data_IF_666161973995
#
_entry.id   IF_666161973995
#
_cell.length_a   1.000
_cell.length_b   1.000
_cell.length_c   1.000
_cell.angle_alpha   90.00
_cell.angle_beta   90.00
_cell.angle_gamma   90.00
#
_symmetry.space_group_name_H-M   'P 1'
#
loop_
_entity.id
_entity.type
_entity.pdbx_description
1 polymer ?
#
# COMPACT_ATOMS: atom_id res chain seq x y z
N UNK A 1 23.27 24.80 -32.22
CA UNK A 1 24.05 25.37 -31.09
C UNK A 1 25.48 24.34 -30.79
N UNK A 2 24.99 23.01 -31.24
CA UNK A 2 26.66 22.47 -31.72
C UNK A 2 26.88 21.55 -30.52
N UNK A 3 26.20 22.03 -29.68
CA UNK A 3 26.46 20.47 -28.19
C UNK A 3 26.29 19.12 -28.27
N UNK A 4 25.58 18.34 -29.48
CA UNK A 4 25.19 17.48 -29.33
C UNK A 4 26.43 16.23 -28.85
N UNK A 5 27.83 16.73 -29.43
CA UNK A 5 28.64 15.09 -28.78
C UNK A 5 29.24 15.46 -27.44
N UNK A 6 28.52 16.57 -27.00
CA UNK A 6 28.91 16.84 -25.21
C UNK A 6 27.65 16.97 -24.54
N UNK A 7 26.73 16.20 -25.15
CA UNK A 7 25.29 16.27 -24.24
C UNK A 7 25.12 14.70 -23.56
N UNK A 8 24.70 14.25 -22.95
CA UNK A 8 24.78 13.07 -22.07
C UNK A 8 23.04 13.50 -22.53
N UNK A 9 22.15 12.41 -23.10
CA UNK A 9 20.67 12.28 -23.47
C UNK A 9 20.52 11.03 -22.64
N UNK A 10 19.17 11.48 -21.48
CA UNK A 10 18.40 10.16 -21.06
C UNK A 10 16.80 9.87 -21.86
N UNK A 11 16.46 8.82 -22.22
CA UNK A 11 15.27 9.00 -22.96
C UNK A 11 14.78 7.70 -21.74
N UNK A 12 13.81 7.96 -20.84
CA UNK A 12 12.33 7.06 -20.27
C UNK A 12 11.14 7.61 -20.30
N UNK A 13 10.27 6.69 -19.84
CA UNK A 13 8.62 7.09 -19.03
C UNK A 13 8.99 6.98 -17.46
N UNK A 14 7.64 7.33 -16.98
CA UNK A 14 7.63 7.70 -15.16
C UNK A 14 7.33 6.05 -15.20
N UNK A 15 6.53 6.00 -15.95
CA UNK A 15 5.58 4.37 -15.37
C UNK A 15 4.73 3.54 -16.64
N UNK A 16 4.31 2.47 -16.30
CA UNK A 16 3.87 1.80 -17.10
C UNK A 16 2.65 2.87 -17.99
N UNK A 17 2.14 1.99 -18.86
CA UNK A 17 0.81 2.65 -19.58
C UNK A 17 -0.02 2.88 -18.77
N UNK A 18 -1.32 3.93 -18.95
CA UNK A 18 -2.38 3.65 -18.49
C UNK A 18 -3.78 2.65 -18.46
N UNK A 19 -3.40 1.49 -18.83
CA UNK A 19 -4.05 0.77 -19.17
C UNK A 19 -4.49 -0.14 -17.44
N UNK A 20 -6.04 -0.97 -17.63
CA UNK A 20 -5.74 -1.77 -15.86
C UNK A 20 -4.93 -2.42 -16.22
N UNK A 21 -3.73 -2.84 -14.80
CA UNK A 21 -3.16 -3.93 -14.34
C UNK A 21 -1.68 -3.07 -14.61
N UNK A 22 -1.59 -2.06 -15.47
CA UNK A 22 -0.38 -1.42 -15.76
C UNK A 22 -0.06 -0.10 -14.43
N UNK A 23 0.19 1.18 -14.87
CA UNK A 23 0.23 1.99 -14.40
C UNK A 23 -0.20 2.08 -12.65
N UNK A 24 -0.02 2.16 -11.74
CA UNK A 24 -0.12 2.16 -10.29
C UNK A 24 -0.10 0.69 -9.59
N UNK A 25 0.04 -0.39 -10.42
CA UNK A 25 0.72 -1.43 -10.30
C UNK A 25 1.92 -2.14 -9.99
N UNK A 26 2.48 -2.84 -9.58
CA UNK A 26 3.96 -2.88 -8.95
C UNK A 26 4.35 -4.24 -9.54
N UNK A 27 3.75 -5.06 -10.80
CA UNK A 27 3.94 -5.57 -11.76
C UNK A 27 5.01 -5.15 -13.22
N UNK A 28 5.66 -5.72 -13.67
CA UNK A 28 6.84 -5.27 -15.15
C UNK A 28 6.05 -4.62 -15.64
N UNK A 29 4.47 -4.95 -15.93
CA UNK A 29 4.07 -4.18 -16.77
C UNK A 29 3.76 -2.61 -16.35
N UNK A 30 3.87 -2.32 -14.69
CA UNK A 30 3.74 -0.89 -14.59
C UNK A 30 4.86 -0.33 -14.10
N UNK A 31 5.95 -1.06 -13.89
CA UNK A 31 7.05 -0.51 -13.26
C UNK A 31 8.35 -0.74 -14.11
N UNK A 32 8.12 -1.56 -15.28
CA UNK A 32 9.67 -1.78 -16.44
C UNK A 32 9.41 -0.57 -17.31
N UNK A 33 10.35 0.32 -17.51
CA UNK A 33 10.00 1.29 -18.59
C UNK A 33 11.03 1.29 -19.51
N UNK A 34 11.01 2.09 -21.07
CA UNK A 34 12.23 2.20 -21.51
C UNK A 34 13.06 3.08 -20.78
N UNK A 35 14.46 2.80 -21.12
CA UNK A 35 15.69 3.78 -20.33
C UNK A 35 16.44 3.46 -21.52
N UNK A 36 16.85 4.44 -22.23
CA UNK A 36 17.68 4.78 -23.71
C UNK A 36 18.72 5.84 -22.94
N UNK A 37 19.74 5.67 -23.10
CA UNK A 37 21.12 6.60 -22.87
C UNK A 37 21.90 6.86 -23.81
N UNK A 38 22.32 7.93 -24.29
CA UNK A 38 22.86 8.49 -25.62
C UNK A 38 24.49 9.42 -24.79
N UNK A 39 25.85 8.57 -24.62
CA UNK A 39 26.47 9.28 -23.81
C UNK A 39 28.04 8.96 -25.05
N UNK A 40 28.04 10.14 -26.08
CA UNK A 40 29.30 10.19 -26.74
C UNK A 40 30.52 9.79 -26.60
N UNK A 41 31.03 8.85 -27.01
CA UNK A 41 32.36 8.86 -26.69
C UNK A 41 32.74 7.66 -25.74
N UNK A 42 31.52 7.23 -24.89
CA UNK A 42 31.56 6.49 -23.63
C UNK A 42 30.61 5.26 -23.30
N UNK A 43 29.76 5.36 -24.35
CA UNK A 43 28.55 3.89 -24.11
C UNK A 43 28.42 3.78 -25.83
N UNK A 44 28.59 2.48 -26.26
CA UNK A 44 29.38 1.83 -27.59
C UNK A 44 27.24 1.98 -27.93
N UNK A 45 27.05 2.72 -29.03
CA UNK A 45 25.75 2.64 -30.07
C UNK A 45 25.55 1.75 -30.13
N UNK A 46 23.87 1.27 -29.61
CA UNK A 46 23.24 -0.26 -29.95
C UNK A 46 23.83 -1.01 -28.89
N UNK A 47 24.68 -0.81 -28.00
CA UNK A 47 24.54 -1.60 -26.78
C UNK A 47 23.50 -1.99 -25.57
N UNK A 48 23.39 -2.51 -25.06
CA UNK A 48 22.32 -3.40 -24.54
C UNK A 48 22.97 -4.13 -22.88
N UNK A 49 21.56 -3.36 -22.30
CA UNK A 49 22.60 -3.99 -20.80
C UNK A 49 20.94 -4.43 -20.08
N UNK A 50 21.13 -5.88 -19.78
CA UNK A 50 20.31 -6.24 -18.54
C UNK A 50 20.39 -5.65 -16.95
N UNK A 51 21.50 -4.76 -16.83
CA UNK A 51 21.63 -4.04 -15.67
C UNK A 51 20.13 -3.66 -15.26
N UNK A 52 19.87 -4.37 -13.42
CA UNK A 52 18.77 -3.42 -12.74
C UNK A 52 19.14 -2.13 -12.15
N UNK A 53 18.17 -1.24 -12.64
CA UNK A 53 17.87 0.01 -12.39
C UNK A 53 16.76 0.67 -11.95
N UNK A 54 16.77 1.40 -11.02
CA UNK A 54 15.67 2.19 -10.71
C UNK A 54 15.50 3.59 -11.04
N UNK A 55 14.30 4.23 -10.60
CA UNK A 55 14.74 5.25 -10.34
C UNK A 55 15.30 6.56 -9.08
N UNK A 56 15.22 5.96 -8.37
CA UNK A 56 15.98 6.61 -6.95
C UNK A 56 17.64 6.60 -7.73
N UNK A 57 17.99 6.23 -8.81
CA UNK A 57 19.24 5.92 -8.69
C UNK A 57 19.75 7.33 -10.11
N UNK A 58 18.85 7.83 -10.30
CA UNK A 58 19.18 9.33 -11.37
C UNK A 58 20.07 9.81 -10.93
N UNK A 59 19.55 10.56 -9.57
CA UNK A 59 19.72 11.54 -8.78
C UNK A 59 21.40 11.10 -8.34
N UNK A 60 22.33 10.04 -7.95
CA UNK A 60 23.50 9.63 -8.10
C UNK A 60 24.02 9.41 -9.04
N UNK A 61 23.61 8.93 -10.07
CA UNK A 61 23.72 8.73 -11.27
C UNK A 61 24.68 10.12 -12.21
N UNK A 62 23.68 11.19 -11.65
CA UNK A 62 23.85 12.39 -12.62
C UNK A 62 25.02 13.36 -11.75
N UNK A 63 24.95 13.19 -10.32
CA UNK A 63 26.24 13.35 -9.36
C UNK A 63 27.51 13.35 -10.15
N UNK A 64 27.40 12.21 -10.05
CA UNK A 64 28.93 11.01 -10.78
C UNK A 64 29.15 11.68 -11.82
N UNK A 65 28.34 11.71 -13.33
CA UNK A 65 28.62 12.08 -14.36
C UNK A 65 29.15 13.95 -14.45
N UNK A 66 28.78 14.27 -13.22
CA UNK A 66 28.83 16.13 -13.13
C UNK A 66 30.41 15.79 -12.57
N UNK A 67 30.69 14.82 -11.32
CA UNK A 67 32.13 14.74 -10.97
C UNK A 67 31.90 15.04 -9.74
N UNK A 68 30.30 15.77 -9.28
CA UNK A 68 30.09 16.04 -7.99
C UNK A 68 29.73 14.37 -6.93
N UNK A 69 30.12 15.08 -5.19
CA UNK A 69 30.48 13.74 -4.56
C UNK A 69 28.76 13.46 -4.36
N UNK A 70 28.41 12.08 -4.04
CA UNK A 70 26.84 11.58 -3.92
C UNK A 70 26.97 11.63 -2.25
N UNK A 71 25.76 12.60 -1.87
CA UNK A 71 25.14 12.72 -0.49
C UNK A 71 24.69 11.25 0.12
N UNK A 72 25.30 10.92 1.04
CA UNK A 72 25.11 9.51 2.05
C UNK A 72 23.77 9.14 2.30
N UNK A 73 23.07 10.26 2.47
CA UNK A 73 21.20 10.04 2.55
C UNK A 73 20.69 9.64 1.54
N UNK A 74 21.52 9.69 -0.06
CA UNK A 74 20.71 9.06 -1.08
C UNK A 74 20.35 7.39 -1.31
N UNK A 75 19.47 7.14 -1.46
CA UNK A 75 19.10 5.32 -1.39
C UNK A 75 19.47 5.02 -2.94
N UNK A 76 19.59 5.72 -3.89
CA UNK A 76 20.15 5.10 -5.22
C UNK A 76 21.52 4.53 -5.54
N UNK A 77 21.64 4.29 -6.41
CA UNK A 77 23.38 3.61 -6.81
C UNK A 77 23.43 3.85 -8.00
N UNK A 78 24.86 5.12 -8.17
CA UNK A 78 25.03 5.37 -9.47
C UNK A 78 25.50 4.15 -10.61
N UNK A 79 25.18 4.18 -11.72
CA UNK A 79 25.14 3.33 -12.73
C UNK A 79 25.54 3.77 -14.17
N UNK A 80 26.08 5.02 -13.79
CA UNK A 80 27.17 5.57 -15.20
C UNK A 80 28.28 6.54 -14.07
N UNK A 81 29.18 6.63 -14.59
CA UNK A 81 30.29 8.06 -14.08
C UNK A 81 31.23 7.25 -13.28
N UNK A 82 32.23 8.29 -13.09
CA UNK A 82 33.34 7.79 -11.99
C UNK A 82 32.91 7.51 -10.50
N UNK A 83 31.75 7.30 -10.07
CA UNK A 83 31.48 7.19 -9.09
C UNK A 83 30.20 5.74 -8.93
N UNK A 84 30.26 5.48 -10.40
CA UNK A 84 29.73 3.47 -10.82
C UNK A 84 29.83 2.80 -9.66
N UNK A 85 28.83 2.34 -9.21
CA UNK A 85 28.12 1.07 -8.40
C UNK A 85 28.24 -0.22 -9.02
N UNK A 86 28.54 -1.41 -8.13
CA UNK A 86 28.75 -2.84 -8.50
C UNK A 86 27.20 -2.91 -8.82
N UNK A 87 26.49 -3.79 -9.99
CA UNK A 87 25.33 -4.20 -9.44
C UNK A 87 24.28 -4.29 -8.64
N UNK A 88 23.46 -4.56 -8.70
CA UNK A 88 22.60 -4.77 -7.49
C UNK A 88 21.87 -5.57 -7.57
N UNK A 89 21.71 -6.81 -6.35
CA UNK A 89 20.55 -8.26 -6.90
C UNK A 89 19.36 -7.63 -6.94
N UNK A 90 18.91 -6.35 -6.29
CA UNK A 90 17.42 -6.70 -6.15
C UNK A 90 17.29 -4.48 -6.71
N UNK A 91 16.13 -4.54 -7.12
CA UNK A 91 15.07 -3.19 -7.24
C UNK A 91 13.89 -3.50 -6.51
N UNK A 92 13.40 -2.43 -5.42
CA UNK A 92 12.41 -2.44 -5.01
C UNK A 92 11.38 -1.81 -5.42
N UNK A 93 9.96 -1.84 -5.57
CA UNK A 93 8.79 -0.60 -5.16
C UNK A 93 8.02 -0.93 -4.32
N UNK A 94 7.10 0.37 -4.28
CA UNK A 94 6.06 0.76 -3.17
C UNK A 94 4.94 1.18 -3.98
N UNK A 95 3.70 0.87 -3.22
CA UNK A 95 2.33 1.67 -3.60
C UNK A 95 1.41 1.61 -2.22
N UNK A 96 1.41 3.22 -2.43
CA UNK A 96 0.36 3.30 -0.93
C UNK A 96 -0.60 3.95 -1.17
N UNK A 97 -0.96 5.71 -1.43
CA UNK A 97 -2.21 5.66 -1.92
C UNK A 97 -2.00 6.12 -3.31
N UNK A 98 -3.09 6.26 -4.11
CA UNK A 98 -3.48 6.80 -5.35
C UNK A 98 -4.57 7.14 -5.76
N UNK A 99 -4.68 8.32 -5.79
CA UNK A 99 -5.83 9.38 -5.65
C UNK A 99 -6.74 9.39 -4.67
N UNK A 100 -7.74 9.10 -4.92
CA UNK A 100 -8.98 8.81 -3.71
C UNK A 100 -8.51 7.62 -2.82
N UNK A 101 -7.71 6.75 -3.57
CA UNK A 101 -7.92 5.08 -3.01
C UNK A 101 -6.21 4.69 -1.81
N UNK A 102 -5.93 4.38 -0.58
CA UNK A 102 -5.37 3.97 0.12
C UNK A 102 -4.84 2.31 -0.59
N UNK A 103 -4.03 2.33 -1.12
CA UNK A 103 -3.20 0.83 -0.45
C UNK A 103 -1.97 1.00 0.53
N UNK A 104 -1.61 -0.75 0.37
CA UNK A 104 -0.06 -1.11 1.21
C UNK A 104 0.77 -1.65 0.21
N UNK A 105 1.51 -1.62 -0.54
CA UNK A 105 1.91 -2.96 -1.39
C UNK A 105 3.50 -2.80 -1.64
N UNK A 106 4.31 -3.64 -1.37
CA UNK A 106 5.60 -3.40 -1.29
C UNK A 106 5.91 -4.94 -2.11
N UNK A 107 7.22 -4.77 -2.74
CA UNK A 107 7.64 -5.37 -4.16
C UNK A 107 9.28 -5.26 -4.16
N UNK A 108 9.92 -6.79 -4.59
CA UNK A 108 11.63 -6.80 -4.91
C UNK A 108 11.25 -7.77 -6.63
N UNK A 109 12.62 -7.55 -6.82
CA UNK A 109 12.95 -7.86 -8.14
C UNK A 109 13.93 -7.91 -8.17
N UNK A 110 14.36 -8.98 -8.76
CA UNK A 110 15.81 -9.82 -9.36
C UNK A 110 16.00 -9.59 -10.44
N UNK A 111 17.04 -10.96 -11.73
CA UNK A 111 16.83 -10.68 -12.84
C UNK A 111 16.01 -11.59 -13.50
N UNK A 112 15.36 -12.58 -12.47
CA UNK A 112 14.49 -13.32 -13.12
C UNK A 112 12.81 -13.65 -12.15
N UNK A 113 13.00 -13.08 -10.52
CA UNK A 113 11.95 -13.30 -10.00
C UNK A 113 11.38 -12.15 -9.77
N UNK A 114 10.09 -11.68 -9.83
CA UNK A 114 9.14 -10.67 -8.40
C UNK A 114 8.56 -11.11 -7.51
N UNK A 115 8.84 -10.40 -6.70
CA UNK A 115 7.96 -10.67 -4.99
C UNK A 115 7.42 -9.62 -5.24
N UNK A 116 5.58 -9.51 -4.56
CA UNK A 116 4.78 -8.53 -4.19
C UNK A 116 4.16 -8.95 -2.90
N UNK A 117 4.23 -8.51 -2.35
CA UNK A 117 3.66 -8.54 -0.72
C UNK A 117 2.46 -7.24 -0.53
N UNK A 118 1.00 -7.95 -0.57
CA UNK A 118 -0.14 -7.44 -0.04
C UNK A 118 -0.20 -6.83 0.98
N UNK A 119 -0.57 -5.73 1.79
CA UNK A 119 -1.01 -5.55 3.06
C UNK A 119 -2.43 -5.63 3.29
N UNK A 120 -2.98 -4.93 2.21
CA UNK A 120 -4.81 -4.90 1.79
C UNK A 120 -5.24 -5.93 0.86
N UNK A 121 -5.58 -7.07 1.26
CA UNK A 121 -5.99 -8.13 0.65
C UNK A 121 -7.48 -7.87 0.63
N UNK A 122 -7.82 -7.42 1.29
CA UNK A 122 -9.60 -7.31 1.37
C UNK A 122 -9.56 -6.04 0.33
N UNK A 123 -9.00 -5.46 -0.23
CA UNK A 123 -9.32 -4.51 -1.05
C UNK A 123 -8.89 -5.11 -2.90
N UNK A 124 -9.84 -4.99 -3.58
CA UNK A 124 -9.71 -5.53 -4.95
C UNK A 124 -8.71 -4.81 -5.93
N UNK A 125 -8.43 -5.34 -6.50
CA UNK A 125 -7.32 -4.68 -8.10
C UNK A 125 -8.22 -3.91 -8.79
N UNK A 126 -9.42 -3.85 -9.36
CA UNK A 126 -10.34 -3.29 -9.51
C UNK A 126 -11.24 -1.88 -9.15
N UNK A 127 -10.23 -1.89 -7.71
CA UNK A 127 -11.26 -0.71 -6.95
C UNK A 127 -11.46 0.75 -8.10
N UNK A 128 -12.46 1.31 -7.44
CA UNK A 128 -13.08 2.36 -8.44
C UNK A 128 -11.93 3.47 -8.16
N UNK A 129 -11.65 4.14 -8.97
CA UNK A 129 -10.98 5.62 -8.89
C UNK A 129 -11.36 5.97 -9.94
N UNK A 130 -11.91 7.21 -10.00
CA UNK A 130 -12.03 8.36 -11.13
C UNK A 130 -11.91 8.38 -12.09
N UNK A 131 -10.65 8.50 -12.54
CA UNK A 131 -9.13 8.56 -13.80
C UNK A 131 -9.71 7.17 -14.21
N UNK A 132 -9.20 6.59 -14.04
CA UNK A 132 -9.35 4.76 -15.12
C UNK A 132 -10.86 5.03 -15.58
N UNK A 133 -11.83 5.59 -14.99
CA UNK A 133 -12.72 5.16 -15.27
C UNK A 133 -13.73 5.61 -16.41
N UNK A 134 -12.90 7.17 -16.45
CA UNK A 134 -13.32 8.24 -17.77
C UNK A 134 -12.17 7.06 -18.76
N UNK A 135 -11.53 6.48 -19.25
CA UNK A 135 -11.22 5.64 -19.91
C UNK A 135 -11.61 4.60 -21.05
N UNK A 136 -12.17 4.54 -22.27
CA UNK A 136 -12.88 3.62 -22.70
C UNK A 136 -12.16 1.84 -22.55
N UNK A 137 -11.11 2.04 -22.67
CA UNK A 137 -10.98 0.75 -21.77
C UNK A 137 -11.12 0.53 -20.63
N UNK A 138 -11.56 1.00 -19.81
CA UNK A 138 -11.74 0.62 -18.62
C UNK A 138 -13.47 0.15 -18.59
N UNK A 139 -14.19 1.00 -18.87
CA UNK A 139 -15.58 1.02 -19.72
C UNK A 139 -16.07 -0.24 -20.59
N UNK A 140 -15.27 -0.41 -21.12
CA UNK A 140 -15.32 -1.83 -22.11
C UNK A 140 -14.73 -3.56 -21.14
N UNK A 141 -14.08 -3.15 -20.38
CA UNK A 141 -13.68 -3.93 -19.62
C UNK A 141 -14.80 -4.25 -18.40
N UNK A 142 -15.09 -3.20 -17.62
CA UNK A 142 -16.30 -3.58 -16.97
C UNK A 142 -17.58 -4.15 -17.64
N UNK A 143 -18.05 -3.48 -18.55
CA UNK A 143 -19.05 -4.01 -19.69
C UNK A 143 -18.89 -5.50 -20.07
N UNK A 144 -17.70 -6.25 -20.38
CA UNK A 144 -17.35 -7.45 -20.30
C UNK A 144 -17.05 -8.59 -19.40
N UNK A 145 -16.76 -7.64 -18.13
CA UNK A 145 -16.78 -8.58 -17.08
C UNK A 145 -18.59 -8.81 -16.51
N UNK A 146 -19.25 -7.38 -16.80
CA UNK A 146 -20.73 -7.48 -16.43
C UNK A 146 -21.83 -8.67 -17.63
N UNK A 147 -20.64 -8.85 -18.44
CA UNK A 147 -21.75 -9.97 -19.59
C UNK A 147 -20.97 -11.12 -19.68
N UNK A 148 -20.47 -11.19 -18.86
CA UNK A 148 -19.70 -12.48 -18.83
C UNK A 148 -18.69 -12.96 -19.73
N UNK A 149 -18.18 -12.06 -20.33
CA UNK A 149 -17.20 -12.47 -21.08
C UNK A 149 -15.74 -12.25 -21.42
N UNK A 150 -15.40 -12.27 -19.90
CA UNK A 150 -13.83 -12.44 -19.60
C UNK A 150 -13.09 -13.97 -20.12
N UNK A 151 -12.53 -14.22 -20.14
CA UNK A 151 -11.32 -15.29 -20.18
C UNK A 151 -10.53 -15.03 -18.56
N UNK A 152 -10.16 -16.22 -18.12
CA UNK A 152 -10.16 -16.55 -16.66
C UNK A 152 -9.01 -15.48 -16.10
N UNK A 153 -7.95 -14.85 -17.08
CA UNK A 153 -6.84 -14.28 -17.04
C UNK A 153 -6.85 -12.65 -16.63
N UNK A 154 -8.62 -12.28 -17.46
CA UNK A 154 -9.17 -10.89 -17.35
C UNK A 154 -9.93 -10.85 -15.99
N UNK A 155 -10.19 -11.85 -15.59
CA UNK A 155 -11.32 -12.51 -14.39
C UNK A 155 -9.94 -12.30 -13.03
N UNK A 156 -8.79 -12.14 -13.60
CA UNK A 156 -7.98 -11.81 -12.44
C UNK A 156 -7.94 -10.59 -11.47
N UNK A 157 -8.51 -9.57 -12.86
CA UNK A 157 -8.44 -8.61 -12.19
C UNK A 157 -9.72 -7.78 -11.35
N UNK A 158 -11.04 -8.87 -11.50
CA UNK A 158 -12.04 -8.60 -10.62
C UNK A 158 -11.84 -9.36 -9.01
N UNK A 159 -10.71 -10.11 -9.23
CA UNK A 159 -10.81 -10.99 -8.12
C UNK A 159 -11.09 -10.25 -6.74
N UNK A 160 -12.23 -10.19 -5.90
CA UNK A 160 -12.92 -9.91 -4.52
C UNK A 160 -11.87 -9.50 -3.80
N UNK A 161 -10.61 -10.33 -3.36
CA UNK A 161 -9.51 -10.28 -2.82
C UNK A 161 -8.09 -10.34 -3.22
N UNK A 162 -7.14 -9.46 -3.14
CA UNK A 162 -6.12 -10.19 -3.50
C UNK A 162 -4.78 -11.13 -2.58
N UNK A 163 -4.27 -12.19 -2.81
CA UNK A 163 -3.09 -12.88 -2.44
C UNK A 163 -2.33 -12.22 -1.69
N UNK A 164 -2.32 -12.51 -0.56
CA UNK A 164 -1.33 -12.21 0.80
C UNK A 164 0.39 -12.11 0.09
N UNK A 165 0.97 -12.43 -0.70
CA UNK A 165 2.19 -12.91 -1.47
C UNK A 165 1.86 -13.41 -2.81
N UNK A 166 2.29 -12.76 -3.87
CA UNK A 166 2.61 -12.78 -5.19
C UNK A 166 4.33 -13.05 -5.96
N UNK A 167 4.25 -14.49 -6.37
CA UNK A 167 5.62 -14.71 -6.64
C UNK A 167 5.38 -14.78 -8.25
N UNK A 168 6.69 -14.20 -8.53
CA UNK A 168 5.98 -14.75 -10.36
C UNK A 168 7.48 -14.96 -11.04
N UNK A 169 8.19 -16.04 -11.46
CA UNK A 169 9.03 -16.56 -12.51
C UNK A 169 9.18 -15.59 -13.61
N UNK A 170 9.44 -14.27 -14.29
CA UNK A 170 9.72 -13.87 -15.46
C UNK A 170 10.39 -14.55 -16.60
N UNK A 171 11.25 -15.88 -16.72
CA UNK A 171 12.06 -16.33 -17.60
C UNK A 171 10.47 -17.34 -17.96
N UNK A 172 9.76 -17.77 -17.58
CA UNK A 172 8.67 -18.74 -18.13
C UNK A 172 7.37 -17.88 -18.06
N UNK A 173 7.05 -16.90 -17.29
CA UNK A 173 5.79 -16.73 -17.20
C UNK A 173 6.51 -14.57 -17.08
N UNK A 174 6.58 -13.87 -18.61
CA UNK A 174 7.45 -13.18 -18.39
C UNK A 174 5.90 -11.64 -18.36
N UNK A 175 4.91 -12.56 -18.63
CA UNK A 175 3.46 -11.55 -18.28
C UNK A 175 2.79 -11.65 -16.94
N UNK A 176 3.81 -12.09 -16.18
CA UNK A 176 3.16 -12.00 -14.55
C UNK A 176 1.46 -12.48 -14.47
N UNK A 177 1.49 -13.85 -14.84
CA UNK A 177 -0.27 -14.34 -14.46
C UNK A 177 0.10 -15.04 -13.83
N UNK A 178 0.37 -15.97 -13.40
CA UNK A 178 0.72 -16.90 -12.81
C UNK A 178 1.30 -17.06 -11.35
N UNK A 179 0.74 -16.73 -10.12
CA UNK A 179 1.64 -16.60 -8.79
C UNK A 179 1.96 -17.91 -8.56
N UNK A 180 2.80 -17.99 -8.27
CA UNK A 180 3.80 -19.43 -7.75
C UNK A 180 4.31 -19.87 -5.99
N UNK A 181 3.67 -18.19 -5.58
CA UNK A 181 4.11 -18.21 -4.11
C UNK A 181 3.56 -19.05 -3.04
N UNK A 182 2.59 -20.00 -4.03
CA UNK A 182 2.26 -21.34 -3.27
C UNK A 182 3.52 -22.72 -3.78
N UNK A 183 4.18 -22.44 -4.47
CA UNK A 183 4.53 -23.76 -4.79
C UNK A 183 5.76 -24.30 -3.87
N UNK A 184 6.21 -25.11 -3.62
CA UNK A 184 6.89 -25.85 -2.77
C UNK A 184 8.40 -25.60 -3.07
N UNK A 185 8.46 -25.74 -4.65
CA UNK A 185 9.87 -25.87 -5.38
C UNK A 185 10.24 -24.49 -5.49
N UNK A 186 9.37 -23.45 -5.36
CA UNK A 186 10.00 -21.60 -5.26
C UNK A 186 10.25 -21.31 -4.17
N UNK A 187 10.22 -21.84 -2.64
CA UNK A 187 9.95 -21.98 -1.63
C UNK A 187 11.25 -20.89 -1.27
N UNK A 188 12.17 -21.34 -1.66
CA UNK A 188 13.58 -20.69 -1.19
C UNK A 188 13.73 -19.19 -1.75
N UNK A 189 13.20 -19.10 -3.43
CA UNK A 189 12.65 -17.73 -4.25
C UNK A 189 12.08 -17.15 -3.62
N UNK A 190 11.06 -17.36 -2.78
CA UNK A 190 9.72 -16.86 -2.04
C UNK A 190 10.60 -15.93 -1.01
N UNK A 191 11.39 -17.05 0.19
CA UNK A 191 11.87 -16.42 1.48
C UNK A 191 13.33 -15.47 0.93
N UNK A 192 13.84 -15.74 -0.04
CA UNK A 192 14.82 -15.15 -0.46
C UNK A 192 14.28 -12.81 -0.58
N UNK A 193 13.50 -13.18 -1.69
CA UNK A 193 12.80 -12.06 -2.15
C UNK A 193 11.89 -11.24 -0.87
N UNK A 194 11.20 -12.10 -0.24
CA UNK A 194 10.89 -11.43 0.63
C UNK A 194 11.50 -10.97 1.81
N UNK A 195 12.65 -11.78 2.13
CA UNK A 195 13.64 -11.30 3.12
C UNK A 195 14.40 -9.75 2.25
N UNK A 196 14.86 -9.65 1.36
CA UNK A 196 14.91 -8.71 0.60
C UNK A 196 13.77 -7.93 1.04
N UNK A 197 12.90 -7.76 0.72
CA UNK A 197 11.43 -6.44 1.47
C UNK A 197 11.54 -5.75 2.97
N UNK A 198 11.47 -6.75 3.65
CA UNK A 198 12.51 -6.99 5.33
C UNK A 198 13.09 -6.02 5.36
N UNK A 199 14.40 -6.03 4.41
CA UNK A 199 15.79 -5.58 4.87
C UNK A 199 15.41 -4.05 3.99
N UNK A 200 14.90 -3.96 2.89
CA UNK A 200 14.28 -2.66 2.31
C UNK A 200 13.71 -1.82 2.98
N UNK A 201 12.45 -2.52 3.44
CA UNK A 201 11.70 -1.69 4.57
C UNK A 201 12.27 -1.33 5.71
N UNK A 202 13.11 -1.90 6.64
CA UNK A 202 13.92 -1.25 7.41
C UNK A 202 14.59 0.03 7.08
N UNK A 203 15.68 -0.35 6.40
CA UNK A 203 17.01 0.59 5.67
C UNK A 203 16.26 1.48 5.24
N UNK A 204 15.05 1.48 4.97
CA UNK A 204 14.50 3.02 4.28
C UNK A 204 13.49 3.33 5.21
N UNK A 205 13.07 3.04 6.06
CA UNK A 205 12.21 3.48 7.41
C UNK A 205 11.07 3.72 6.97
N UNK A 206 10.15 2.40 6.38
CA UNK A 206 8.85 2.80 5.93
C UNK A 206 8.11 3.22 6.72
N UNK A 207 6.81 4.42 6.31
CA UNK A 207 6.48 5.03 7.23
C UNK A 207 4.97 4.63 6.26
N UNK A 208 4.96 3.50 5.80
CA UNK A 208 3.46 3.33 4.69
C UNK A 208 2.66 2.31 5.85
N UNK A 209 2.59 2.30 7.14
CA UNK A 209 1.87 1.75 7.90
C UNK A 209 1.20 3.18 9.02
N UNK A 210 1.76 4.31 8.99
CA UNK A 210 1.26 5.49 9.39
C UNK A 210 0.16 5.54 9.19
N UNK A 211 -1.40 5.76 9.78
CA UNK A 211 -2.10 6.58 9.26
C UNK A 211 -2.53 7.44 8.56
N UNK A 212 -2.55 8.18 7.20
CA UNK A 212 -2.20 9.38 6.93
C UNK A 212 -2.33 10.68 7.21
N UNK A 213 -3.94 10.28 8.04
CA UNK A 213 -4.33 11.18 9.02
C UNK A 213 -3.32 11.64 9.88
N UNK A 214 -2.07 10.85 10.56
CA UNK A 214 -1.10 10.89 11.47
C UNK A 214 0.10 11.34 11.28
N UNK A 215 0.20 10.95 10.12
CA UNK A 215 1.39 11.14 8.91
C UNK A 215 2.05 12.65 8.97
N UNK A 216 0.85 13.58 8.67
CA UNK A 216 0.68 14.86 8.66
C UNK A 216 1.23 15.39 10.10
N UNK A 217 0.44 15.02 11.51
CA UNK A 217 0.44 15.27 12.71
C UNK A 217 2.26 14.63 13.21
N UNK A 218 2.52 14.10 12.21
CA UNK A 218 4.18 12.88 12.86
C UNK A 218 5.07 14.31 12.23
N UNK A 219 4.59 14.68 10.91
CA UNK A 219 5.59 15.68 10.19
C UNK A 219 5.75 17.09 10.75
N UNK A 220 4.25 17.06 11.34
CA UNK A 220 4.40 19.10 12.31
C UNK A 220 5.02 18.91 13.52
N UNK A 221 4.93 17.59 14.32
CA UNK A 221 5.03 17.69 15.58
C UNK A 221 6.30 16.90 15.89
N UNK A 222 7.23 16.44 15.43
CA UNK A 222 8.69 15.95 15.56
C UNK A 222 8.73 14.47 15.81
N UNK A 223 7.97 13.76 15.52
CA UNK A 223 8.03 12.23 15.52
C UNK A 223 8.00 11.26 16.92
N UNK A 224 7.64 12.27 18.13
CA UNK A 224 7.68 10.91 19.01
C UNK A 224 6.55 10.36 19.28
N UNK A 225 5.98 9.11 19.77
CA UNK A 225 5.50 8.62 20.29
C UNK A 225 5.72 7.36 21.29
N UNK A 226 4.69 7.67 22.38
CA UNK A 226 5.15 6.71 23.42
C UNK A 226 5.34 4.56 23.22
N UNK A 227 6.19 3.88 23.79
CA UNK A 227 5.63 2.56 23.93
C UNK A 227 5.05 2.04 24.86
N UNK A 228 4.38 1.05 24.44
CA UNK A 228 3.70 0.58 25.85
C UNK A 228 4.39 0.08 27.19
N UNK A 229 3.96 0.24 28.16
CA UNK A 229 4.39 0.21 29.37
C UNK A 229 4.55 -1.28 29.92
N UNK A 230 3.61 -1.87 29.40
CA UNK A 230 3.62 -3.86 29.57
C UNK A 230 3.53 -4.26 27.92
N UNK A 231 4.20 -5.49 27.98
CA UNK A 231 4.05 -6.33 26.90
C UNK A 231 3.03 -7.06 26.28
N UNK A 232 2.29 -6.62 25.39
CA UNK A 232 1.13 -7.91 25.40
C UNK A 232 1.63 -9.34 25.08
N UNK A 233 0.86 -10.59 25.48
CA UNK A 233 0.88 -11.57 25.75
C UNK A 233 1.27 -12.56 24.86
N UNK A 234 2.34 -13.65 24.97
CA UNK A 234 2.07 -14.26 23.33
C UNK A 234 0.73 -15.31 23.27
N UNK A 235 1.12 -15.40 22.32
CA UNK A 235 0.05 -17.06 21.78
C UNK A 235 0.62 -18.13 22.27
N UNK A 236 -0.47 -18.79 22.88
CA UNK A 236 -0.10 -20.05 23.46
C UNK A 236 -0.81 -21.29 22.91
N UNK A 237 -1.64 -21.12 21.92
CA UNK A 237 -1.92 -21.50 20.53
C UNK A 237 -1.21 -21.58 19.12
N UNK A 238 -0.87 -21.98 18.18
CA UNK A 238 -0.45 -21.81 16.89
C UNK A 238 -1.61 -21.25 16.10
N UNK A 239 -1.26 -20.18 15.87
CA UNK A 239 -1.84 -19.37 14.66
C UNK A 239 -1.21 -19.48 13.08
N UNK A 240 -1.74 -19.08 11.69
CA UNK A 240 -0.72 -19.10 10.66
C UNK A 240 0.36 -18.28 10.64
N UNK A 241 0.87 -18.85 10.35
CA UNK A 241 2.55 -17.88 9.32
C UNK A 241 2.24 -16.89 8.69
N UNK A 242 2.55 -16.06 8.69
CA UNK A 242 2.34 -14.69 7.54
C UNK A 242 3.47 -14.12 7.24
N UNK A 243 3.55 -13.76 5.93
CA UNK A 243 4.85 -12.86 5.22
C UNK A 243 6.02 -14.21 5.94
N UNK A 244 6.10 -15.72 5.72
CA UNK A 244 7.09 -16.00 6.53
C UNK A 244 7.88 -16.34 7.72
N UNK A 245 6.84 -15.05 8.49
CA UNK A 245 7.07 -15.27 10.35
C UNK A 245 6.05 -15.82 10.72
N UNK A 246 6.32 -16.46 12.12
CA UNK A 246 5.02 -16.95 13.08
C UNK A 246 4.59 -15.55 13.55
N UNK A 247 3.43 -16.03 14.19
CA UNK A 247 2.45 -15.32 14.73
C UNK A 247 3.02 -14.63 15.77
N UNK A 248 3.81 -15.37 16.52
CA UNK A 248 4.56 -15.30 17.60
C UNK A 248 5.62 -14.09 17.42
N UNK A 249 6.50 -14.04 16.49
CA UNK A 249 7.54 -12.75 15.58
C UNK A 249 6.52 -11.68 15.50
N UNK A 250 5.34 -11.68 14.95
CA UNK A 250 4.54 -10.67 14.87
C UNK A 250 4.17 -9.92 16.30
N UNK A 251 4.10 -10.59 17.22
CA UNK A 251 3.35 -10.30 18.67
C UNK A 251 4.99 -9.67 19.28
N UNK A 252 6.10 -10.40 18.93
CA UNK A 252 7.19 -9.61 19.56
C UNK A 252 7.45 -8.60 18.93
N UNK A 253 7.36 -7.96 17.80
CA UNK A 253 7.97 -7.08 16.71
C UNK A 253 6.50 -5.86 17.52
N UNK A 254 5.53 -6.27 17.65
CA UNK A 254 3.91 -5.51 18.88
C UNK A 254 4.48 -5.04 19.73
N UNK A 255 5.39 -5.56 20.87
CA UNK A 255 6.02 -5.67 22.06
C UNK A 255 7.09 -4.66 22.13
N UNK A 256 7.56 -4.16 20.48
CA UNK A 256 9.16 -3.89 20.73
C UNK A 256 9.18 -2.14 20.86
N UNK A 257 10.12 -2.00 20.87
CA UNK A 257 10.32 -0.19 21.01
C UNK A 257 9.89 0.37 19.89
N UNK A 258 10.21 -0.12 18.89
CA UNK A 258 10.49 0.23 17.23
C UNK A 258 8.84 0.20 16.73
N UNK A 259 8.85 1.83 17.01
CA UNK A 259 7.15 2.40 16.26
C UNK A 259 6.23 1.56 15.16
N UNK A 260 7.54 1.78 14.12
CA UNK A 260 7.07 1.00 12.51
C UNK A 260 7.03 -0.17 12.49
N UNK A 261 7.89 -1.13 13.20
CA UNK A 261 7.69 -2.65 13.24
C UNK A 261 6.35 -2.78 14.15
N UNK A 262 5.98 -1.92 15.18
CA UNK A 262 4.99 -2.09 16.23
C UNK A 262 3.34 -1.72 15.08
N UNK A 263 3.41 -0.98 14.33
CA UNK A 263 2.83 -0.12 13.38
C UNK A 263 2.39 -1.66 12.27
N UNK A 264 3.46 -1.97 11.77
CA UNK A 264 3.20 -3.03 10.46
C UNK A 264 2.81 -3.74 11.28
N UNK A 265 3.63 -4.37 12.55
CA UNK A 265 2.66 -5.84 13.15
C UNK A 265 1.17 -5.99 13.85
N UNK A 266 1.01 -4.18 13.86
CA UNK A 266 -0.75 -4.34 14.30
C UNK A 266 -1.75 -4.77 13.16
N UNK A 267 -0.97 -3.96 11.75
CA UNK A 267 -1.85 -4.03 10.49
C UNK A 267 -1.75 -6.33 10.13
N UNK A 268 -0.51 -6.79 10.24
CA UNK A 268 -0.28 -7.58 9.78
C UNK A 268 -1.17 -8.75 11.18
N UNK A 269 -1.19 -8.48 11.97
CA UNK A 269 -1.59 -9.03 12.61
C UNK A 269 -3.16 -9.46 12.98
N UNK A 270 -3.68 -8.20 12.09
CA UNK A 270 -5.04 -7.84 11.60
C UNK A 270 -5.82 -8.43 10.76
N UNK A 271 -5.12 -9.52 9.99
CA UNK A 271 -4.72 -10.56 8.78
C UNK A 271 -5.35 -11.91 9.11
N UNK A 272 -5.55 -11.99 10.60
CA UNK A 272 -5.59 -13.26 11.23
C UNK A 272 -6.34 -13.09 12.41
N UNK A 273 -6.84 -11.83 12.67
CA UNK A 273 -7.60 -11.43 14.18
C UNK A 273 -8.65 -12.06 14.73
N UNK A 274 -9.27 -13.31 14.15
CA UNK A 274 -9.78 -14.61 14.92
C UNK A 274 -8.83 -15.37 16.00
N UNK A 275 -7.70 -14.95 15.44
CA UNK A 275 -6.75 -15.94 16.06
C UNK A 275 -6.05 -15.26 17.16
N UNK A 276 -6.35 -13.46 17.13
CA UNK A 276 -5.58 -12.48 18.00
C UNK A 276 -6.65 -11.77 18.80
N UNK A 277 -7.43 -11.98 18.99
CA UNK A 277 -8.85 -10.82 19.16
C UNK A 277 -8.43 -10.35 20.63
N UNK A 278 -8.20 -11.24 21.52
CA UNK A 278 -7.36 -10.96 22.54
C UNK A 278 -6.68 -9.68 22.42
N UNK A 279 -5.10 -10.37 21.94
CA UNK A 279 -4.26 -9.45 21.42
C UNK A 279 -4.67 -7.88 20.99
N UNK A 280 -5.48 -7.78 19.95
CA UNK A 280 -5.79 -6.79 19.22
C UNK A 280 -6.92 -6.17 20.24
N UNK A 281 -7.84 -6.45 20.59
CA UNK A 281 -8.73 -6.07 21.75
C UNK A 281 -7.64 -4.92 22.88
N UNK A 282 -6.54 -5.58 23.86
CA UNK A 282 -5.43 -5.20 24.07
C UNK A 282 -4.90 -3.82 23.45
N UNK A 283 -4.49 -3.69 22.26
CA UNK A 283 -3.83 -3.11 21.30
C UNK A 283 -4.74 -1.69 20.98
N UNK A 284 -5.90 -2.47 21.20
CA UNK A 284 -7.12 -0.43 21.28
C UNK A 284 -6.55 0.39 22.34
N UNK A 285 -5.78 0.22 23.71
CA UNK A 285 -5.11 1.04 24.60
C UNK A 285 -4.00 1.14 24.13
N UNK A 286 -3.33 0.79 23.32
CA UNK A 286 -1.95 1.19 22.97
C UNK A 286 -1.46 2.69 22.54
N UNK A 287 -0.14 2.77 23.51
CA UNK A 287 0.00 4.44 23.52
C UNK A 287 0.24 5.29 22.58
N UNK A 288 0.61 4.69 21.12
CA UNK A 288 0.47 5.29 19.54
C UNK A 288 -1.17 4.90 19.34
N UNK A 289 -1.38 5.85 18.43
CA UNK A 289 -2.84 5.64 18.26
C UNK A 289 -3.18 5.36 16.80
N UNK A 290 -1.71 5.16 16.32
CA UNK A 290 -2.08 4.30 14.84
C UNK A 290 -1.67 2.52 15.12
N UNK A 291 -1.04 2.23 16.36
CA UNK A 291 -1.28 1.12 16.48
C UNK A 291 -2.21 0.42 16.77
N UNK A 292 -3.24 1.78 17.97
CA UNK A 292 -4.50 1.29 18.27
C UNK A 292 -5.48 1.19 17.26
N UNK A 293 -4.84 2.34 16.29
CA UNK A 293 -6.24 2.45 14.93
C UNK A 293 -6.16 0.94 13.97
N UNK A 294 -4.79 0.43 14.09
CA UNK A 294 -4.71 -0.78 12.77
C UNK A 294 -5.28 -2.10 13.71
N UNK A 295 -5.08 -2.25 15.25
CA UNK A 295 -5.91 -3.07 16.34
C UNK A 295 -7.31 -2.87 15.93
N UNK A 296 -8.11 -1.76 16.01
CA UNK A 296 -9.42 -1.88 15.67
C UNK A 296 -9.97 -1.98 14.08
N UNK A 297 -9.32 -1.75 13.19
CA UNK A 297 -9.71 -2.28 11.67
C UNK A 297 -9.29 -3.84 11.77
N UNK A 298 -8.50 -4.35 12.60
CA UNK A 298 -8.53 -5.70 12.43
C UNK A 298 -9.51 -6.46 12.77
N UNK A 299 -9.84 -5.45 14.30
CA UNK A 299 -10.87 -5.99 15.02
C UNK A 299 -12.24 -6.72 13.76
N UNK A 300 -12.33 -5.95 13.37
CA UNK A 300 -13.57 -5.96 12.14
C UNK A 300 -13.53 -7.18 11.54
N UNK A 301 -12.54 -7.86 11.32
CA UNK A 301 -12.36 -9.08 10.88
C UNK A 301 -12.60 -10.32 11.53
N UNK A 302 -12.40 -10.01 13.24
CA UNK A 302 -12.82 -11.04 14.36
C UNK A 302 -13.86 -11.35 14.51
N UNK A 303 -14.86 -11.17 13.72
CA UNK A 303 -16.29 -12.13 13.01
C UNK A 303 -16.73 -12.42 14.89
N UNK A 304 -16.25 -11.78 15.82
CA UNK A 304 -16.67 -11.77 17.60
C UNK A 304 -17.72 -10.60 17.85
N UNK A 305 -19.09 -10.82 18.25
CA UNK A 305 -19.70 -9.84 19.37
C UNK A 305 -18.99 -9.04 20.65
N UNK A 306 -17.84 -10.37 20.84
CA UNK A 306 -16.99 -10.14 22.47
C UNK A 306 -15.55 -9.05 22.45
N UNK A 307 -15.58 -8.57 20.91
CA UNK A 307 -14.92 -7.20 21.05
C UNK A 307 -15.60 -5.82 20.83
N UNK A 308 -17.29 -5.89 20.80
CA UNK A 308 -18.13 -4.79 20.25
C UNK A 308 -17.35 -3.53 21.58
N UNK A 309 -18.32 -4.29 22.62
CA UNK A 309 -17.75 -3.23 23.89
C UNK A 309 -16.42 -2.34 24.41
N UNK A 310 -15.46 -2.99 23.68
CA UNK A 310 -13.80 -2.56 23.58
C UNK A 310 -14.10 -1.49 22.76
N UNK A 311 -14.24 -1.42 21.92
CA UNK A 311 -14.37 -1.18 19.90
C UNK A 311 -15.45 0.51 20.54
N UNK A 312 -16.36 0.11 21.16
CA UNK A 312 -17.40 0.67 21.75
C UNK A 312 -16.75 2.37 22.90
N UNK A 313 -15.99 1.46 23.47
CA UNK A 313 -14.96 2.00 24.44
C UNK A 313 -13.80 3.33 23.88
N UNK A 314 -13.51 2.88 23.05
CA UNK A 314 -12.44 3.44 21.52
C UNK A 314 -13.10 4.70 21.67
N UNK A 315 -14.33 4.71 21.37
CA UNK A 315 -14.81 5.76 20.09
C UNK A 315 -15.15 7.35 21.01
N UNK A 316 -14.93 7.14 22.62
CA UNK A 316 -14.61 8.15 23.52
C UNK A 316 -13.57 8.83 23.42
N UNK A 317 -12.36 8.50 23.35
CA UNK A 317 -10.70 8.62 22.99
C UNK A 317 -10.28 9.71 22.32
N UNK A 318 -9.81 10.62 22.55
CA UNK A 318 -9.67 12.25 21.84
C UNK A 318 -8.91 11.69 20.72
N UNK A 319 -7.92 10.91 20.73
CA UNK A 319 -7.23 10.48 19.47
C UNK A 319 -8.06 10.01 17.77
N UNK A 320 -7.17 10.48 17.11
CA UNK A 320 -8.43 10.28 15.86
C UNK A 320 -7.96 8.75 15.27
N UNK A 321 -6.98 8.40 15.95
CA UNK A 321 -6.31 6.69 15.22
C UNK A 321 -7.18 6.06 15.56
N UNK A 322 -7.46 5.76 17.38
CA UNK A 322 -8.62 5.23 18.09
C UNK A 322 -9.60 5.22 17.66
N UNK A 323 -10.86 6.14 17.27
CA UNK A 323 -11.95 6.70 16.95
C UNK A 323 -12.11 6.13 15.73
N UNK A 324 -11.19 6.33 14.73
CA UNK A 324 -11.18 5.70 13.23
C UNK A 324 -11.08 4.26 13.08
N UNK A 325 -10.22 4.24 14.11
CA UNK A 325 -9.73 1.87 13.73
C UNK A 325 -11.20 1.27 14.27
N UNK A 326 -11.85 1.89 15.62
CA UNK A 326 -12.69 1.38 16.46
C UNK A 326 -14.26 1.51 15.63
N UNK A 327 -14.44 3.12 14.89
CA UNK A 327 -15.69 2.77 14.26
C UNK A 327 -15.39 2.30 13.17
N UNK A 328 -14.53 1.72 12.33
CA UNK A 328 -14.36 1.05 11.43
C UNK A 328 -14.33 -0.28 11.57
N UNK A 329 -13.95 -0.81 12.52
CA UNK A 329 -14.19 -2.14 13.47
C UNK A 329 -15.75 -2.52 13.68
N UNK A 330 -16.35 -1.54 14.08
CA UNK A 330 -17.47 -1.76 14.44
C UNK A 330 -18.42 -1.71 13.08
N UNK A 331 -18.01 -1.15 11.95
CA UNK A 331 -18.94 -1.39 10.33
C UNK A 331 -18.76 -2.52 10.41
N UNK A 332 -17.02 -3.13 9.95
CA UNK A 332 -16.75 -4.43 10.30
C UNK A 332 -17.77 -5.55 10.32
N UNK A 333 -18.28 -5.47 11.90
CA UNK A 333 -19.15 -6.32 12.86
C UNK A 333 -20.83 -5.67 12.67
N UNK A 334 -21.14 -5.14 11.91
CA UNK A 334 -22.35 -4.38 11.88
C UNK A 334 -23.10 -3.44 12.47
N UNK A 335 -22.24 -2.88 12.84
CA UNK A 335 -22.89 -1.99 14.11
C UNK A 335 -22.55 -0.66 13.39
N UNK A 336 -23.27 -0.31 12.44
CA UNK A 336 -23.30 0.85 11.78
C UNK A 336 -23.41 2.29 12.79
N UNK A 337 -24.79 1.97 13.25
CA UNK A 337 -25.57 3.08 13.62
C UNK A 337 -24.71 3.97 14.80
N UNK A 338 -23.58 2.79 15.84
CA UNK A 338 -22.68 3.13 16.72
C UNK A 338 -21.53 3.91 16.41
N UNK A 339 -21.06 3.53 14.66
CA UNK A 339 -19.59 3.98 13.77
C UNK A 339 -20.19 5.56 13.61
N UNK A 340 -21.38 5.78 12.88
CA UNK A 340 -21.91 6.59 12.45
C UNK A 340 -20.99 8.21 12.89
N UNK A 341 -21.13 8.71 14.44
CA UNK A 341 -21.28 9.99 14.85
C UNK A 341 -19.48 10.40 14.55
N UNK A 342 -18.49 9.27 14.41
CA UNK A 342 -17.36 9.23 14.38
C UNK A 342 -16.94 9.92 13.49
N UNK A 343 -17.73 8.87 11.81
CA UNK A 343 -17.45 9.76 10.21
C UNK A 343 -17.85 10.80 10.11
N UNK A 344 -19.09 11.26 10.79
CA UNK A 344 -19.21 12.26 11.04
C UNK A 344 -18.84 13.77 11.25
N UNK A 345 -18.48 13.70 12.52
CA UNK A 345 -17.35 13.99 12.99
C UNK A 345 -16.32 14.79 12.36
N UNK A 346 -15.18 13.18 11.80
CA UNK A 346 -14.51 13.16 10.77
C UNK A 346 -14.79 14.06 9.75
N UNK A 347 -15.71 14.15 8.87
CA UNK A 347 -16.12 14.84 7.80
C UNK A 347 -16.14 16.25 8.05
N UNK A 348 -16.23 17.10 9.02
CA UNK A 348 -16.34 17.83 9.56
C UNK A 348 -15.44 18.34 10.07
N UNK A 349 -13.92 18.11 9.76
CA UNK A 349 -12.56 18.32 10.56
C UNK A 349 -11.84 18.79 8.91
N UNK A 350 -10.78 19.73 9.62
CA UNK A 350 -10.00 20.19 8.23
C UNK A 350 -8.98 19.77 7.81
N UNK A 351 -8.83 18.14 8.43
CA UNK A 351 -7.58 17.57 7.96
C UNK A 351 -8.37 16.45 6.73
N UNK A 352 -7.50 16.55 5.75
CA UNK A 352 -8.52 15.90 4.32
C UNK A 352 -8.34 14.61 4.62
N UNK A 353 -7.09 14.13 4.91
CA UNK A 353 -7.10 12.41 4.97
C UNK A 353 -7.96 12.08 6.04
N UNK A 354 -8.88 12.46 6.88
CA UNK A 354 -9.80 12.22 7.59
C UNK A 354 -11.35 12.51 7.53
N UNK A 355 -11.52 13.35 7.15
CA UNK A 355 -12.82 13.78 6.17
C UNK A 355 -12.64 12.31 4.60
N UNK A 356 -11.38 11.98 4.14
CA UNK A 356 -11.37 11.14 2.84
C UNK A 356 -11.54 10.19 3.46
N UNK A 357 -10.67 9.14 4.48
CA UNK A 357 -11.15 8.36 5.22
C UNK A 357 -12.49 7.70 5.46
N UNK A 358 -13.40 8.89 6.21
CA UNK A 358 -14.45 9.01 6.14
C UNK A 358 -15.81 8.56 5.34
N UNK A 359 -15.59 9.01 4.41
CA UNK A 359 -16.08 9.28 3.29
C UNK A 359 -16.11 7.65 2.31
N UNK A 360 -14.84 7.53 2.40
CA UNK A 360 -14.50 6.27 1.80
C UNK A 360 -14.97 4.78 2.54
N UNK A 361 -15.06 5.04 3.92
CA UNK A 361 -16.20 3.75 4.84
C UNK A 361 -17.26 4.36 4.58
N UNK A 362 -18.13 4.87 4.37
CA UNK A 362 -19.32 5.45 4.25
C UNK A 362 -19.67 5.17 2.49
N UNK A 363 -18.67 5.20 1.54
CA UNK A 363 -19.05 4.41 0.03
C UNK A 363 -18.90 3.14 0.54
N UNK A 364 -18.40 2.21 1.20
CA UNK A 364 -18.22 1.47 1.45
C UNK A 364 -19.54 0.62 1.88
N UNK A 365 -20.38 1.18 2.93
CA UNK A 365 -21.80 0.72 3.06
C UNK A 365 -22.87 1.07 2.29
N UNK A 366 -22.86 2.23 1.33
CA UNK A 366 -23.51 2.41 0.27
C UNK A 366 -24.85 2.96 0.65
N UNK A 367 -25.42 4.03 -0.34
CA UNK A 367 -26.24 4.55 -0.25
C UNK A 367 -27.96 4.40 0.29
N UNK A 368 -28.23 3.39 0.63
CA UNK A 368 -29.29 2.64 0.69
C UNK A 368 -29.66 2.77 2.25
N UNK A 369 -28.51 3.27 3.43
CA UNK A 369 -28.66 3.52 4.62
C UNK A 369 -29.23 5.28 4.16
N UNK A 370 -29.94 5.67 5.15
CA UNK A 370 -30.75 7.00 4.80
C UNK A 370 -29.94 8.08 5.29
N UNK A 371 -28.91 7.71 6.35
CA UNK A 371 -27.51 8.54 7.52
C UNK A 371 -26.76 8.65 6.79
N UNK A 372 -26.08 7.41 5.83
CA UNK A 372 -24.98 7.07 5.00
C UNK A 372 -25.27 7.80 3.54
N UNK A 373 -26.19 8.51 3.17
CA UNK A 373 -26.95 9.02 2.29
C UNK A 373 -26.41 10.42 2.26
N UNK A 374 -27.16 10.55 3.64
CA UNK A 374 -26.72 12.48 4.09
C UNK A 374 -25.20 12.77 3.73
N UNK A 375 -24.84 11.87 4.62
CA UNK A 375 -23.18 12.17 4.81
C UNK A 375 -22.37 11.69 3.49
N UNK A 376 -23.02 10.96 2.58
CA UNK A 376 -22.16 10.41 1.33
C UNK A 376 -22.21 12.55 0.66
N UNK A 377 -23.69 13.17 0.51
CA UNK A 377 -24.43 14.35 0.06
C UNK A 377 -23.27 15.58 0.33
N UNK A 378 -23.45 15.63 1.86
CA UNK A 378 -22.17 16.23 2.61
C UNK A 378 -20.63 16.57 2.25
N UNK A 379 -20.32 15.65 1.59
CA UNK A 379 -18.82 14.75 0.69
C UNK A 379 -18.41 15.34 -0.19
N UNK A 380 -20.08 15.70 -1.03
CA UNK A 380 -20.29 16.58 -2.84
C UNK A 380 -19.99 18.05 -2.40
N UNK A 381 -20.09 18.64 -0.94
CA UNK A 381 -19.72 19.93 -1.02
C UNK A 381 -17.99 20.08 -0.90
N UNK A 382 -17.40 19.18 -0.49
CA UNK A 382 -15.96 19.21 0.31
C UNK A 382 -15.13 19.99 -1.17
N UNK A 383 -14.20 20.51 -0.18
CA UNK A 383 -13.18 21.42 -1.30
C UNK A 383 -11.83 20.34 -1.58
N UNK A 384 -12.01 19.02 -1.15
CA UNK A 384 -11.28 17.64 -1.85
C UNK A 384 -11.58 17.36 -2.91
N UNK A 385 -11.18 17.38 -3.94
CA UNK A 385 -11.64 16.69 -5.16
C UNK A 385 -12.12 15.27 -4.63
N UNK A 386 -10.98 14.48 -4.14
CA UNK A 386 -10.65 13.22 -3.52
C UNK A 386 -12.36 12.85 -2.48
N UNK A 387 -12.62 13.33 -2.12
CA UNK A 387 -13.69 13.28 -0.73
C UNK A 387 -14.78 13.01 -2.13
N UNK A 388 -14.76 14.50 -2.90
CA UNK A 388 -15.99 14.61 -3.82
C UNK A 388 -16.38 13.58 -4.59
N UNK A 389 -14.67 13.06 -5.07
CA UNK A 389 -15.10 11.43 -6.37
C UNK A 389 -15.57 10.47 -5.51
N UNK A 390 -15.24 10.26 -4.32
CA UNK A 390 -15.83 8.99 -3.26
C UNK A 390 -17.42 9.30 -3.17
N UNK A 391 -17.54 10.17 -2.56
CA UNK A 391 -19.33 10.51 -2.49
C UNK A 391 -19.73 10.43 -3.56
N UNK A 392 -19.26 11.10 -4.90
CA UNK A 392 -19.81 10.97 -5.85
C UNK A 392 -19.98 9.34 -6.74
N UNK A 393 -18.89 8.21 -6.27
CA UNK A 393 -18.97 6.80 -6.69
C UNK A 393 -19.92 6.25 -5.35
N UNK A 394 -20.14 6.89 -4.14
CA UNK A 394 -20.64 6.23 -3.45
C UNK A 394 -22.29 6.43 -3.23
N UNK A 395 -22.52 7.42 -3.93
CA UNK A 395 -24.08 7.79 -4.61
C UNK A 395 -24.44 6.92 -6.05
N UNK A 396 -23.93 6.16 -5.91
CA UNK A 396 -24.32 5.83 -7.69
C UNK A 396 -24.45 6.69 -8.92
N UNK A 397 -23.58 8.02 -8.47
CA UNK A 397 -23.66 8.96 -9.96
C UNK A 397 -22.26 8.60 -10.99
N UNK A 398 -21.91 8.69 -11.87
CA UNK A 398 -21.30 8.73 -12.84
C UNK A 398 -19.89 9.37 -12.53
N UNK A 399 -18.90 8.71 -12.91
CA UNK A 399 -17.31 9.23 -13.26
C UNK A 399 -17.67 11.16 -13.51
N UNK A 400 -17.12 11.99 -12.40
CA UNK A 400 -16.95 13.18 -12.27
C UNK A 400 -16.04 13.60 -12.94
N UNK A 401 -15.76 14.14 -14.21
CA UNK A 401 -14.21 14.55 -14.99
C UNK A 401 -13.55 15.47 -14.22
#
# INVERSE_FOLDING_TARGET
DGLTDNTIVFFYADHGTGAPLFKRWLWDRGTRVPLIIKWPGKIEPGSVTDRLVSFVDFGPTVLSLAGVPIPEYMQGKAFLGEQETPERDFVYAARDRMDERLEIIRSARDKRYRYIRNYKPEVPYDQYLNYPESFPIMQDLRRAHDAGELNEVQLQYFAGRKPLEELYDLETDPEEIQNIAGSAEHREDLNRLRGAVDDWMARVHDVGFIPEFQLEEWLNGGGRYPNPDEPYAKLERRAPDIYGRSTNDWIDRLNGKDRLQRLEAAKVLGLVAPAVTDLLTRALKDPDPGVAYWAGVGLGNAQSESVVTALEDSLSEEAWGRKLGAATGLVGLGHLETALPIFEAALGTDNEYLRLYAIQVLEGVGPEDPMVKVLLKKGLEDESNYVVRCAHHGLGMPPKR
#
